data_IF_270813095106
#
_entry.id   IF_270813095106
#
_cell.length_a   1.000
_cell.length_b   1.000
_cell.length_c   1.000
_cell.angle_alpha   90.00
_cell.angle_beta   90.00
_cell.angle_gamma   90.00
#
_symmetry.space_group_name_H-M   'P 1'
#
loop_
_entity.id
_entity.type
_entity.pdbx_description
1 polymer ?
#
# COMPACT_ATOMS: atom_id res chain seq x y z
N UNK A 1 -33.25 -16.39 -29.83
CA UNK A 1 -33.46 -15.68 -29.05
C UNK A 1 -32.11 -15.55 -28.20
N UNK A 2 -31.73 -14.89 -28.48
CA UNK A 2 -30.10 -14.34 -27.49
C UNK A 2 -30.55 -14.88 -26.10
N UNK A 3 -30.05 -15.20 -25.27
CA UNK A 3 -29.98 -15.42 -23.97
C UNK A 3 -29.84 -14.09 -23.27
N UNK A 4 -30.19 -12.91 -22.89
CA UNK A 4 -29.53 -12.01 -21.91
C UNK A 4 -29.85 -12.52 -20.30
N UNK A 5 -28.29 -12.98 -20.03
CA UNK A 5 -27.65 -13.52 -18.92
C UNK A 5 -26.95 -12.18 -18.55
N UNK A 6 -27.26 -11.31 -17.45
CA UNK A 6 -27.08 -10.41 -16.99
C UNK A 6 -26.25 -11.12 -16.07
N UNK A 7 -24.92 -10.54 -15.66
CA UNK A 7 -24.28 -10.61 -14.84
C UNK A 7 -22.83 -9.60 -15.22
N UNK A 8 -23.43 -8.29 -15.14
CA UNK A 8 -21.96 -6.91 -15.26
C UNK A 8 -21.50 -6.71 -13.95
N UNK A 9 -21.43 -7.69 -12.92
CA UNK A 9 -21.68 -7.26 -11.47
C UNK A 9 -20.57 -7.55 -10.79
N UNK A 10 -19.64 -8.50 -11.74
CA UNK A 10 -18.31 -9.04 -11.46
C UNK A 10 -16.82 -7.73 -10.95
N UNK A 11 -16.37 -7.85 -10.05
CA UNK A 11 -14.73 -7.22 -9.41
C UNK A 11 -14.90 -5.72 -10.02
N UNK A 12 -15.65 -4.92 -9.91
CA UNK A 12 -14.96 -3.50 -10.32
C UNK A 12 -14.91 -2.96 -8.65
N UNK A 13 -15.22 -3.25 -7.41
CA UNK A 13 -15.42 -3.46 -6.44
C UNK A 13 -13.75 -3.61 -5.42
N UNK A 14 -12.92 -2.59 -5.08
CA UNK A 14 -11.69 -2.82 -4.49
C UNK A 14 -12.06 -4.05 -3.73
N UNK A 15 -11.16 -4.80 -3.55
CA UNK A 15 -11.09 -6.24 -2.64
C UNK A 15 -11.70 -5.75 -1.28
N UNK A 16 -12.97 -5.99 -0.66
CA UNK A 16 -12.89 -5.81 0.67
C UNK A 16 -11.67 -6.39 1.67
N UNK A 17 -10.94 -5.31 1.02
CA UNK A 17 -9.82 -5.10 2.04
C UNK A 17 -10.25 -5.13 3.77
N UNK A 18 -10.12 -5.71 4.80
CA UNK A 18 -10.52 -5.76 6.21
C UNK A 18 -10.14 -4.73 6.54
N UNK A 19 -11.03 -3.59 6.77
CA UNK A 19 -10.49 -2.62 7.57
C UNK A 19 -10.51 -3.17 8.86
N UNK A 20 -9.59 -3.49 9.25
CA UNK A 20 -8.89 -3.95 10.78
C UNK A 20 -9.46 -2.19 11.51
N UNK A 21 -10.20 -2.04 11.48
CA UNK A 21 -10.78 -1.26 12.31
C UNK A 21 -10.41 -1.63 13.82
N UNK A 22 -9.63 -1.88 14.14
CA UNK A 22 -9.34 -2.60 15.64
C UNK A 22 -9.67 -1.71 16.82
N UNK A 23 -10.40 -2.23 17.71
CA UNK A 23 -11.40 -1.54 18.93
C UNK A 23 -10.04 -0.64 19.40
N UNK A 24 -8.48 -1.31 19.44
CA UNK A 24 -7.52 -0.62 20.40
C UNK A 24 -7.22 0.42 19.46
N UNK A 25 -6.73 1.73 20.03
CA UNK A 25 -6.27 2.60 19.48
C UNK A 25 -4.74 2.44 18.96
N UNK A 26 -4.34 2.60 17.63
CA UNK A 26 -3.51 2.30 16.88
C UNK A 26 -3.00 3.73 16.35
N UNK A 27 -1.68 3.79 16.09
CA UNK A 27 -0.87 4.88 15.30
C UNK A 27 0.73 3.98 14.69
N UNK A 28 0.23 4.07 13.16
CA UNK A 28 1.17 4.11 12.18
C UNK A 28 2.13 5.12 11.73
N UNK A 29 3.78 5.09 12.21
CA UNK A 29 4.35 6.61 11.54
C UNK A 29 5.33 6.03 10.74
N UNK A 30 5.09 7.09 9.47
CA UNK A 30 6.20 6.45 8.24
C UNK A 30 7.79 6.72 9.07
N UNK A 31 8.40 5.69 8.62
CA UNK A 31 9.98 5.14 8.63
C UNK A 31 10.63 5.53 7.65
N UNK A 32 11.68 5.72 7.67
CA UNK A 32 12.68 5.85 6.30
C UNK A 32 13.18 4.79 6.31
N UNK A 33 13.54 4.17 5.14
CA UNK A 33 14.04 2.95 4.99
C UNK A 33 15.42 3.07 4.44
N UNK A 34 15.98 4.21 4.38
CA UNK A 34 17.33 4.13 3.74
C UNK A 34 17.66 5.78 3.93
N UNK A 35 19.24 5.71 3.95
CA UNK A 35 19.52 7.04 4.57
C UNK A 35 20.73 7.30 3.54
N UNK A 36 20.62 8.28 2.94
CA UNK A 36 21.42 9.88 3.71
C UNK A 36 19.87 10.72 4.05
N UNK A 37 18.84 10.73 3.67
CA UNK A 37 17.39 11.26 3.78
C UNK A 37 16.46 10.72 4.72
N UNK A 38 17.01 10.48 5.98
CA UNK A 38 15.99 10.20 6.78
C UNK A 38 14.92 11.30 7.33
N UNK A 39 13.91 10.83 6.76
CA UNK A 39 12.26 11.95 7.29
C UNK A 39 12.41 12.35 8.50
N UNK A 40 12.00 13.16 9.07
CA UNK A 40 11.77 13.60 10.56
C UNK A 40 10.36 12.42 10.73
N UNK A 41 10.17 11.50 10.24
CA UNK A 41 9.45 10.24 10.70
C UNK A 41 9.81 9.61 12.11
N UNK A 42 10.97 9.45 12.21
CA UNK A 42 12.21 8.75 13.26
C UNK A 42 11.80 9.49 14.28
N UNK A 43 11.75 10.70 14.52
CA UNK A 43 11.91 11.70 15.52
C UNK A 43 10.44 11.85 16.01
N UNK A 44 9.13 11.91 15.15
CA UNK A 44 7.90 11.79 15.48
C UNK A 44 7.41 10.68 16.05
N UNK A 45 7.97 9.26 15.57
CA UNK A 45 8.13 8.34 16.14
C UNK A 45 8.42 8.15 17.59
N UNK A 46 9.61 8.47 17.87
CA UNK A 46 10.62 8.01 19.65
C UNK A 46 9.38 9.24 20.21
N UNK A 47 8.94 10.30 19.67
CA UNK A 47 8.45 11.30 20.72
C UNK A 47 6.94 10.48 20.60
N UNK A 48 6.28 10.23 20.27
CA UNK A 48 4.96 9.42 19.90
C UNK A 48 5.06 8.19 21.04
N UNK A 49 6.51 7.77 21.25
CA UNK A 49 6.36 6.59 22.31
C UNK A 49 6.53 7.12 23.59
N UNK A 50 7.49 8.01 23.53
CA UNK A 50 8.04 8.72 24.69
C UNK A 50 7.00 9.36 25.77
N UNK A 51 6.00 10.13 24.72
CA UNK A 51 4.92 10.88 25.21
C UNK A 51 3.70 9.92 25.79
N UNK A 52 3.50 9.33 24.76
CA UNK A 52 2.32 7.80 24.87
C UNK A 52 2.73 7.34 26.45
N UNK A 53 3.68 6.56 26.56
CA UNK A 53 4.48 6.51 28.11
C UNK A 53 4.01 7.24 28.98
N UNK A 54 4.53 8.43 29.19
CA UNK A 54 4.56 9.24 29.76
C UNK A 54 2.79 9.87 30.66
N UNK A 55 2.46 9.65 29.59
CA UNK A 55 1.03 10.18 29.85
C UNK A 55 0.07 8.72 30.15
N UNK A 56 0.88 7.50 29.82
CA UNK A 56 0.03 6.53 30.42
C UNK A 56 -1.34 6.22 29.61
N UNK A 57 -1.00 6.97 28.07
CA UNK A 57 -2.18 6.60 27.06
C UNK A 57 -1.74 5.10 26.50
N UNK A 58 -3.47 4.27 26.47
CA UNK A 58 -3.09 2.80 25.69
C UNK A 58 -3.31 3.25 24.50
N UNK A 59 -2.55 3.40 23.69
CA UNK A 59 -2.10 3.23 22.25
C UNK A 59 -1.03 2.30 21.67
N UNK A 60 -1.40 1.14 20.61
CA UNK A 60 -0.60 0.83 20.16
C UNK A 60 0.63 1.85 19.28
N UNK A 61 1.94 2.14 19.03
CA UNK A 61 2.52 2.55 17.97
C UNK A 61 3.28 1.81 17.27
N UNK A 62 3.18 1.86 16.34
CA UNK A 62 4.47 0.89 14.95
C UNK A 62 4.82 1.67 13.65
N UNK A 63 5.64 1.28 13.28
CA UNK A 63 6.01 1.43 11.89
C UNK A 63 5.65 1.57 10.97
N UNK A 64 4.78 2.18 10.14
CA UNK A 64 4.28 1.62 9.13
C UNK A 64 5.12 1.46 7.54
N UNK A 65 4.21 0.58 6.99
CA UNK A 65 4.77 -0.06 5.30
C UNK A 65 4.88 1.48 4.52
N UNK A 66 5.95 1.14 4.45
CA UNK A 66 6.56 3.07 3.66
C UNK A 66 7.56 2.17 1.97
N UNK A 67 7.11 2.28 1.62
CA UNK A 67 8.01 2.02 -0.17
C UNK A 67 9.07 3.51 -0.82
N UNK A 68 8.88 4.43 0.81
CA UNK A 68 9.69 5.49 -0.15
C UNK A 68 11.56 5.52 0.25
N UNK A 69 11.60 6.29 -0.55
CA UNK A 69 13.19 6.66 -0.41
C UNK A 69 13.54 7.59 0.98
N UNK A 70 12.24 8.21 1.63
CA UNK A 70 12.52 9.17 2.77
C UNK A 70 12.63 10.26 2.39
N UNK A 71 12.46 11.38 0.93
CA UNK A 71 12.97 12.74 0.59
C UNK A 71 11.51 13.05 0.37
N UNK A 72 10.42 12.57 0.99
CA UNK A 72 9.00 12.93 0.90
C UNK A 72 8.87 14.92 1.39
N UNK A 73 7.90 15.48 0.02
CA UNK A 73 7.95 17.17 0.79
C UNK A 73 6.98 17.36 1.98
N UNK A 74 5.91 16.51 1.80
CA UNK A 74 4.59 16.41 2.76
C UNK A 74 4.96 16.04 3.80
N UNK A 75 6.01 14.95 4.13
CA UNK A 75 5.54 13.66 5.66
C UNK A 75 6.05 14.76 6.66
N UNK A 76 6.28 14.32 8.08
CA UNK A 76 5.71 13.05 8.42
C UNK A 76 4.23 12.47 8.23
N UNK A 77 3.70 11.68 7.70
CA UNK A 77 2.59 10.86 7.63
C UNK A 77 2.20 9.98 9.15
N UNK A 78 1.14 10.15 9.87
CA UNK A 78 0.60 9.63 10.44
C UNK A 78 -0.62 8.30 10.32
N UNK A 79 -0.63 7.51 10.41
CA UNK A 79 -1.92 6.63 10.24
C UNK A 79 -2.77 6.17 11.51
N UNK A 80 -3.94 6.24 11.46
CA UNK A 80 -5.15 6.07 12.77
C UNK A 80 -5.96 4.88 11.95
N UNK A 81 -5.17 3.36 12.34
CA UNK A 81 -6.17 2.72 11.69
C UNK A 81 -7.28 2.53 11.97
N UNK A 82 -7.38 2.50 13.00
CA UNK A 82 -8.53 2.23 13.91
C UNK A 82 -9.82 3.49 13.64
N UNK A 83 -9.82 4.53 13.10
CA UNK A 83 -10.07 5.53 12.45
C UNK A 83 -10.29 5.78 11.35
N UNK A 84 -9.43 4.85 10.67
CA UNK A 84 -9.55 5.16 8.96
C UNK A 84 -9.13 6.44 8.94
N UNK A 85 -8.65 7.02 9.37
CA UNK A 85 -7.62 8.54 8.92
C UNK A 85 -6.10 8.44 8.60
N UNK A 86 -5.54 9.31 7.91
CA UNK A 86 -4.44 10.47 8.20
C UNK A 86 -4.44 11.60 8.64
N UNK A 87 -3.18 11.50 9.35
CA UNK A 87 -2.49 12.64 9.18
C UNK A 87 -0.93 13.02 8.50
N UNK A 88 -1.01 14.34 7.92
CA UNK A 88 0.25 14.95 7.16
C UNK A 88 0.59 15.94 8.08
N UNK A 89 2.21 15.92 7.59
CA UNK A 89 3.11 17.03 8.12
C UNK A 89 2.75 17.38 9.42
N UNK A 90 2.90 15.99 10.41
CA UNK A 90 2.92 16.48 11.67
C UNK A 90 4.19 16.41 11.99
N UNK A 91 4.26 17.45 13.25
CA UNK A 91 5.50 17.49 14.15
C UNK A 91 5.83 17.49 15.15
N UNK A 92 6.69 17.64 16.04
CA UNK A 92 6.18 17.94 17.39
C UNK A 92 5.69 18.24 18.13
N UNK A 93 5.12 19.04 18.42
CA UNK A 93 4.26 19.96 18.91
C UNK A 93 2.90 19.52 18.70
N UNK A 94 2.75 18.74 17.86
CA UNK A 94 1.36 18.63 17.45
C UNK A 94 1.21 16.88 18.45
N UNK A 95 2.06 16.16 18.62
CA UNK A 95 2.03 14.94 19.57
C UNK A 95 1.02 14.48 20.78
N UNK A 96 1.55 16.05 21.54
CA UNK A 96 0.63 15.92 22.76
C UNK A 96 -0.86 15.93 22.14
N UNK A 97 -1.54 17.29 21.38
CA UNK A 97 -2.88 17.03 20.71
C UNK A 97 -3.18 16.02 20.17
N UNK A 98 -2.58 15.09 19.41
CA UNK A 98 -3.30 13.88 18.64
C UNK A 98 -3.23 13.26 19.94
N UNK A 99 -2.33 12.80 21.03
CA UNK A 99 -2.78 12.07 22.13
C UNK A 99 -4.09 11.79 22.68
N UNK A 100 -4.02 13.23 22.98
CA UNK A 100 -4.97 14.32 24.10
C UNK A 100 -6.50 14.15 23.23
N UNK A 101 -6.39 14.92 21.96
CA UNK A 101 -7.79 15.07 21.51
C UNK A 101 -8.15 13.97 20.46
N UNK A 102 -7.48 13.37 19.88
CA UNK A 102 -7.38 12.21 18.55
C UNK A 102 -7.59 11.17 19.44
N UNK A 103 -6.67 10.25 19.84
CA UNK A 103 -6.27 8.76 20.59
C UNK A 103 -7.53 9.35 22.06
N UNK A 104 -7.49 10.06 22.80
CA UNK A 104 -8.50 9.79 23.96
C UNK A 104 -9.90 10.76 23.87
N UNK A 105 -10.14 11.37 22.98
CA UNK A 105 -11.91 11.87 22.76
C UNK A 105 -11.91 11.78 21.75
N UNK A 106 -11.17 11.15 20.77
CA UNK A 106 -11.97 10.76 19.24
C UNK A 106 -12.13 11.67 18.23
N UNK A 107 -11.64 12.90 18.67
CA UNK A 107 -11.66 14.21 17.83
C UNK A 107 -10.22 14.13 16.85
N UNK A 108 -10.58 14.25 15.55
CA UNK A 108 -10.20 14.64 14.02
C UNK A 108 -9.54 16.02 14.23
N UNK A 109 -8.37 16.25 14.03
CA UNK A 109 -8.29 17.42 13.78
C UNK A 109 -7.45 17.50 12.43
N UNK A 110 -9.21 18.17 11.78
CA UNK A 110 -9.09 18.80 10.15
C UNK A 110 -7.72 19.91 10.19
N UNK A 111 -7.30 20.51 10.59
CA UNK A 111 -5.57 20.90 9.95
C UNK A 111 -4.81 20.17 9.86
N UNK A 112 -4.52 18.86 10.23
CA UNK A 112 -3.68 17.96 10.15
C UNK A 112 -4.24 17.20 9.40
N UNK A 113 -5.63 16.74 9.06
CA UNK A 113 -6.28 15.61 8.01
C UNK A 113 -5.70 15.54 6.75
N UNK A 114 -5.19 14.53 6.30
CA UNK A 114 -5.45 14.81 5.06
C UNK A 114 -6.45 13.76 3.73
N UNK A 115 -7.03 14.75 3.29
CA UNK A 115 -8.05 15.24 2.64
C UNK A 115 -7.48 15.46 0.89
N UNK A 116 -7.66 14.30 0.00
CA UNK A 116 -7.17 15.08 -1.33
C UNK A 116 -8.03 13.96 -2.32
N UNK A 117 -9.19 14.83 -2.71
CA UNK A 117 -10.04 13.41 -3.60
C UNK A 117 -9.21 13.58 -4.51
N UNK A 118 -8.18 13.78 -5.05
CA UNK A 118 -7.47 13.47 -6.82
C UNK A 118 -6.24 12.51 -6.34
N UNK A 119 -6.12 12.53 -4.74
CA UNK A 119 -4.83 11.30 -4.63
C UNK A 119 -4.84 10.10 -3.95
N UNK A 120 -6.26 10.07 -2.88
CA UNK A 120 -6.67 9.15 -2.29
C UNK A 120 -8.26 9.18 -2.05
N UNK A 121 -8.34 7.99 -2.66
CA UNK A 121 -9.89 7.41 -3.29
C UNK A 121 -10.09 6.92 -1.58
N UNK A 122 -9.25 6.61 -0.48
CA UNK A 122 -9.64 5.73 0.70
C UNK A 122 -8.49 6.41 2.13
N UNK A 123 -9.19 6.76 3.08
CA UNK A 123 -8.21 7.99 3.86
C UNK A 123 -7.46 6.65 4.94
N UNK A 124 -7.47 5.13 4.50
CA UNK A 124 -6.03 4.38 4.74
C UNK A 124 -5.25 3.97 4.19
N UNK A 125 -5.57 4.34 2.64
CA UNK A 125 -4.43 3.99 1.91
C UNK A 125 -4.04 5.38 1.28
N UNK A 126 -2.88 5.60 1.31
CA UNK A 126 -2.20 6.74 1.00
C UNK A 126 -1.27 6.39 -0.42
N UNK A 127 -1.98 6.70 -1.71
CA UNK A 127 -1.12 6.55 -3.20
C UNK A 127 -0.36 7.50 -3.32
N UNK A 128 0.64 8.51 -3.46
CA UNK A 128 0.98 9.27 -4.53
C UNK A 128 1.88 8.70 -5.57
N UNK A 129 0.81 9.07 -6.86
CA UNK A 129 1.47 8.31 -8.20
C UNK A 129 2.09 8.94 -9.18
N UNK A 130 2.73 10.74 -8.83
CA UNK A 130 3.59 10.97 -8.94
C UNK A 130 5.01 10.78 -8.51
N UNK A 131 5.32 9.87 -7.41
CA UNK A 131 6.39 9.59 -6.53
C UNK A 131 6.45 8.04 -7.22
N UNK A 132 5.35 6.69 -7.56
CA UNK A 132 5.18 5.74 -7.47
C UNK A 132 5.34 5.46 -6.71
N UNK A 133 5.03 5.66 -5.30
CA UNK A 133 5.94 5.30 -4.12
C UNK A 133 4.21 5.19 -3.17
N UNK A 134 4.00 3.87 -2.57
CA UNK A 134 3.31 3.92 -1.17
C UNK A 134 4.17 4.25 -0.16
N UNK A 135 3.13 5.17 1.03
CA UNK A 135 4.08 6.32 1.70
C UNK A 135 3.10 6.08 2.92
N UNK A 136 1.71 5.11 3.33
CA UNK A 136 1.84 4.65 4.60
C UNK A 136 0.60 3.60 4.72
N UNK A 137 1.14 2.15 5.01
CA UNK A 137 -0.36 1.61 5.20
C UNK A 137 0.18 0.61 6.71
N UNK A 138 -0.64 0.21 7.47
CA UNK A 138 -0.68 -0.38 8.55
C UNK A 138 -0.25 -1.62 8.46
N UNK A 139 0.43 -2.54 9.14
CA UNK A 139 1.17 -3.72 9.02
C UNK A 139 -0.34 -5.11 8.65
N UNK A 140 -1.27 -4.69 8.91
CA UNK A 140 -2.41 -5.72 8.71
C UNK A 140 -2.78 -6.08 7.20
N UNK A 141 -1.75 -5.17 6.39
CA UNK A 141 -2.44 -5.27 4.58
C UNK A 141 -1.47 -5.87 3.71
N UNK A 142 -1.57 -7.03 3.60
CA UNK A 142 -0.19 -8.04 2.29
C UNK A 142 -0.25 -7.15 0.99
N UNK A 143 1.12 -6.51 1.23
CA UNK A 143 1.75 -5.55 -0.23
C UNK A 143 1.26 -6.62 -1.90
N UNK A 144 1.60 -7.88 -1.48
CA UNK A 144 1.19 -9.03 -2.74
C UNK A 144 0.11 -8.61 -2.88
N UNK A 145 -0.90 -8.51 -2.69
CA UNK A 145 -2.41 -8.70 -2.76
C UNK A 145 -3.00 -7.14 -3.10
N UNK A 146 -2.31 -6.16 -2.49
CA UNK A 146 -2.48 -4.82 -3.21
C UNK A 146 -1.54 -4.69 -4.70
N UNK A 147 -0.51 -5.42 -4.83
CA UNK A 147 0.16 -5.82 -6.12
C UNK A 147 -1.17 -5.72 -7.31
N UNK A 148 -1.74 -7.77 -6.42
CA UNK A 148 -2.59 -8.08 -7.35
C UNK A 148 -4.05 -7.26 -8.05
N UNK A 149 -4.25 -6.25 -6.93
CA UNK A 149 -5.53 -5.22 -7.28
C UNK A 149 -4.79 -4.44 -8.07
N UNK A 150 -3.52 -3.65 -7.80
CA UNK A 150 -3.31 -2.89 -8.89
C UNK A 150 -3.19 -3.08 -10.28
N UNK A 151 -2.78 -4.71 -10.25
CA UNK A 151 -2.33 -4.95 -11.93
C UNK A 151 -3.92 -5.81 -12.38
N UNK A 152 -4.96 -6.20 -11.75
CA UNK A 152 -6.15 -6.18 -12.38
C UNK A 152 -6.81 -5.21 -12.82
N UNK A 153 -6.83 -3.88 -12.11
CA UNK A 153 -7.44 -2.60 -12.65
C UNK A 153 -6.70 -2.44 -13.97
N UNK A 154 -5.56 -2.44 -13.77
CA UNK A 154 -4.33 -2.26 -15.37
C UNK A 154 -4.55 -3.03 -16.69
N UNK A 155 -4.65 -4.37 -15.90
CA UNK A 155 -4.98 -5.16 -16.94
C UNK A 155 -7.08 -4.91 -17.80
N UNK A 156 -7.69 -4.72 -17.04
CA UNK A 156 -8.98 -4.49 -17.37
C UNK A 156 -8.77 -3.14 -18.41
N UNK A 157 -8.54 -1.86 -17.64
CA UNK A 157 -8.07 -0.53 -18.67
C UNK A 157 -7.02 -1.09 -19.98
N UNK A 158 -6.32 -1.66 -20.09
CA UNK A 158 -5.77 -2.41 -21.17
C UNK A 158 -5.96 -2.31 -22.59
N UNK A 159 -5.59 -1.52 -23.59
CA UNK A 159 -6.64 -1.79 -24.96
C UNK A 159 -6.12 -2.89 -25.78
N UNK A 160 -5.02 -3.48 -25.16
CA UNK A 160 -4.53 -4.40 -26.02
C UNK A 160 -4.10 -4.48 -27.12
N UNK A 161 -3.32 -3.40 -27.54
CA UNK A 161 -2.76 -2.50 -28.93
C UNK A 161 -1.46 -3.48 -28.85
N UNK A 162 -0.37 -3.72 -28.10
CA UNK A 162 0.98 -3.92 -28.21
C UNK A 162 0.99 -5.19 -27.47
N UNK A 163 1.73 -6.14 -27.89
CA UNK A 163 1.77 -7.64 -27.17
C UNK A 163 2.38 -7.67 -25.60
N UNK A 164 3.02 -6.19 -25.36
CA UNK A 164 3.37 -6.35 -23.90
C UNK A 164 2.34 -5.58 -23.07
N UNK A 165 1.15 -5.17 -23.48
CA UNK A 165 0.22 -4.82 -23.38
C UNK A 165 -1.20 -5.83 -22.75
N UNK A 166 -1.36 -6.36 -24.45
CA UNK A 166 -1.97 -7.91 -24.76
C UNK A 166 -1.88 -8.92 -24.01
N UNK A 167 -0.38 -9.70 -23.51
CA UNK A 167 -0.45 -10.75 -23.40
C UNK A 167 0.43 -10.23 -21.78
N UNK A 168 1.64 -9.28 -21.60
CA UNK A 168 2.74 -8.97 -20.62
C UNK A 168 1.87 -8.77 -19.53
N UNK A 169 0.87 -7.77 -19.23
CA UNK A 169 0.41 -7.50 -18.30
C UNK A 169 -0.85 -8.65 -17.71
N UNK A 170 -1.47 -9.52 -18.80
CA UNK A 170 -2.19 -10.62 -18.16
C UNK A 170 -1.11 -11.45 -17.35
N UNK A 171 0.54 -11.90 -17.96
CA UNK A 171 0.96 -12.95 -17.42
C UNK A 171 1.43 -12.24 -16.17
N UNK A 172 1.54 -10.97 -16.35
CA UNK A 172 2.11 -10.54 -14.93
C UNK A 172 1.20 -10.60 -13.57
N UNK A 173 -0.41 -10.37 -14.10
CA UNK A 173 -1.60 -10.37 -13.40
C UNK A 173 -1.56 -11.73 -12.91
N UNK A 174 -1.44 -12.54 -13.91
CA UNK A 174 -2.27 -14.13 -13.36
C UNK A 174 -0.85 -14.74 -12.10
N UNK A 175 0.64 -14.08 -12.41
CA UNK A 175 1.74 -15.06 -11.86
C UNK A 175 1.32 -13.90 -10.73
N UNK A 176 1.01 -12.94 -10.50
CA UNK A 176 0.99 -12.11 -8.64
C UNK A 176 -0.02 -12.87 -8.24
N UNK A 177 -1.27 -13.22 -8.96
CA UNK A 177 -2.62 -13.84 -8.07
C UNK A 177 -1.81 -15.98 -7.96
N UNK A 178 -1.06 -15.84 -8.48
CA UNK A 178 -0.72 -17.29 -8.13
C UNK A 178 0.25 -17.09 -6.83
N UNK A 179 1.20 -15.60 -7.11
CA UNK A 179 1.73 -15.52 -5.39
C UNK A 179 0.76 -15.78 -4.78
N UNK A 180 -0.10 -14.89 -4.67
CA UNK A 180 -1.29 -14.31 -3.63
C UNK A 180 -1.97 -15.96 -3.12
N UNK A 181 -1.95 -17.02 -4.11
CA UNK A 181 -2.37 -18.23 -3.63
C UNK A 181 -1.60 -18.72 -3.39
N UNK A 182 -0.59 -18.95 -3.27
CA UNK A 182 0.92 -19.91 -3.24
C UNK A 182 0.94 -20.90 -4.06
N UNK A 183 0.27 -20.69 -5.13
CA UNK A 183 0.95 -21.66 -6.27
C UNK A 183 1.68 -21.29 -7.71
N UNK A 184 2.75 -20.44 -7.21
CA UNK A 184 3.82 -19.53 -8.29
C UNK A 184 4.81 -20.53 -8.27
N UNK A 185 5.50 -20.61 -9.47
CA UNK A 185 6.98 -21.05 -9.28
C UNK A 185 7.82 -20.77 -8.46
N UNK A 186 8.73 -21.41 -8.12
CA UNK A 186 9.82 -20.69 -7.21
C UNK A 186 10.31 -19.24 -7.80
N UNK A 187 10.88 -18.97 -9.25
CA UNK A 187 11.18 -17.84 -10.13
C UNK A 187 10.56 -16.77 -10.21
N UNK A 188 9.02 -17.13 -10.15
CA UNK A 188 8.17 -16.19 -9.86
C UNK A 188 8.36 -14.89 -9.92
N UNK A 189 9.28 -14.33 -8.92
CA UNK A 189 9.92 -12.64 -8.73
C UNK A 189 10.56 -12.80 -9.90
N UNK A 190 11.42 -13.19 -10.03
CA UNK A 190 12.62 -12.53 -11.14
C UNK A 190 11.72 -13.16 -12.89
N UNK A 191 10.95 -13.82 -12.59
CA UNK A 191 9.35 -13.38 -13.91
C UNK A 191 8.89 -12.52 -13.85
N UNK A 192 8.14 -11.81 -13.09
CA UNK A 192 7.93 -10.41 -12.23
C UNK A 192 8.75 -9.21 -13.30
N UNK A 193 10.17 -9.68 -12.87
CA UNK A 193 10.91 -8.64 -13.31
C UNK A 193 11.18 -8.09 -14.62
N UNK A 194 11.15 -9.62 -14.93
CA UNK A 194 11.28 -9.73 -16.84
C UNK A 194 10.26 -8.95 -17.64
N UNK A 195 8.77 -9.64 -16.80
CA UNK A 195 7.41 -9.18 -17.75
C UNK A 195 7.85 -7.74 -17.46
N UNK A 196 8.12 -7.28 -16.39
CA UNK A 196 8.01 -5.50 -15.77
C UNK A 196 8.75 -4.67 -16.70
N UNK A 197 10.52 -4.94 -17.05
CA UNK A 197 11.07 -4.13 -17.63
C UNK A 197 10.57 -4.43 -19.33
N UNK A 198 10.00 -5.68 -19.86
CA UNK A 198 10.05 -5.75 -21.06
C UNK A 198 8.81 -4.79 -21.26
N UNK A 199 7.79 -4.66 -20.82
CA UNK A 199 6.52 -3.83 -20.77
C UNK A 199 7.32 -2.31 -20.86
N UNK A 200 8.54 -2.20 -19.97
CA UNK A 200 9.01 -0.75 -19.60
C UNK A 200 9.48 -0.26 -21.06
N UNK A 201 10.01 -1.29 -21.76
CA UNK A 201 10.79 -0.97 -23.06
C UNK A 201 10.29 -0.78 -24.16
N UNK A 202 9.34 -2.10 -24.78
CA UNK A 202 8.72 -2.45 -25.95
C UNK A 202 6.92 -2.10 -25.95
N UNK A 203 7.17 -1.33 -25.16
CA UNK A 203 5.44 -0.77 -24.72
C UNK A 203 5.14 -0.16 -26.09
N UNK A 204 4.14 0.07 -27.06
CA UNK A 204 3.57 0.68 -28.07
C UNK A 204 3.37 2.49 -27.29
N UNK A 205 2.59 3.05 -26.32
CA UNK A 205 2.43 3.81 -25.28
C UNK A 205 2.97 3.59 -24.03
N UNK A 206 3.12 4.37 -23.26
CA UNK A 206 3.13 4.83 -21.82
C UNK A 206 2.57 3.77 -21.12
N UNK A 207 1.19 3.16 -21.25
CA UNK A 207 -0.01 3.05 -20.31
C UNK A 207 1.16 1.58 -19.84
N UNK A 208 1.41 0.47 -20.76
CA UNK A 208 2.39 -0.73 -19.95
C UNK A 208 3.84 -0.68 -18.84
N UNK A 209 4.41 0.51 -20.04
CA UNK A 209 5.64 0.91 -19.10
C UNK A 209 5.00 1.04 -17.22
N UNK A 210 3.85 2.43 -17.69
CA UNK A 210 3.39 2.79 -16.12
C UNK A 210 2.57 1.89 -15.18
N UNK A 211 1.46 0.87 -15.78
CA UNK A 211 0.99 -0.35 -15.35
C UNK A 211 2.32 -0.87 -14.49
N UNK A 212 3.41 -1.22 -15.41
CA UNK A 212 4.42 -2.34 -15.02
C UNK A 212 5.51 -1.50 -13.47
N UNK A 213 5.63 -0.32 -13.96
CA UNK A 213 6.49 0.21 -12.78
C UNK A 213 5.47 0.81 -11.42
N UNK A 214 4.38 0.64 -11.55
CA UNK A 214 3.33 0.41 -9.91
C UNK A 214 3.90 -0.26 -9.47
N UNK A 215 3.64 -1.83 -10.20
CA UNK A 215 4.19 -3.10 -9.44
C UNK A 215 5.46 -3.03 -9.41
N UNK A 216 6.80 -2.69 -9.96
CA UNK A 216 8.01 -2.34 -9.71
C UNK A 216 8.05 -1.97 -8.18
N UNK A 217 7.43 -0.79 -8.52
CA UNK A 217 7.61 -0.02 -7.12
C UNK A 217 7.07 -0.48 -5.78
N UNK A 218 5.83 -1.33 -5.05
CA UNK A 218 5.89 -2.45 -4.80
C UNK A 218 6.66 -3.70 -4.86
N UNK A 219 7.04 -4.27 -5.34
CA UNK A 219 7.97 -5.34 -5.30
C UNK A 219 9.06 -4.86 -4.88
N UNK A 220 9.85 -3.63 -5.07
CA UNK A 220 11.26 -3.32 -4.35
C UNK A 220 10.84 -2.51 -3.01
N UNK A 221 9.82 -2.38 -3.12
CA UNK A 221 9.65 -2.15 -1.98
C UNK A 221 8.92 -3.05 -0.78
N UNK A 222 8.94 -3.92 -0.80
CA UNK A 222 7.93 -5.41 -0.32
C UNK A 222 8.73 -6.57 -0.99
N UNK A 223 9.95 -6.85 -1.40
CA UNK A 223 10.61 -7.83 -1.95
C UNK A 223 10.28 -9.60 -0.77
N UNK A 224 10.51 -8.91 -0.19
CA UNK A 224 10.33 -10.19 1.50
C UNK A 224 9.17 -10.56 1.25
N UNK A 225 7.89 -9.76 1.18
CA UNK A 225 6.26 -10.27 1.45
C UNK A 225 6.52 -11.11 0.06
N UNK A 226 6.64 -10.98 -1.02
CA UNK A 226 6.37 -11.60 -2.73
C UNK A 226 7.10 -12.92 -2.03
N UNK A 227 8.82 -12.75 -2.01
CA UNK A 227 9.23 -14.32 -1.51
C UNK A 227 8.82 -15.04 -0.54
N UNK A 228 8.59 -14.50 0.43
CA UNK A 228 7.77 -15.46 1.60
C UNK A 228 6.16 -16.21 1.09
N UNK A 229 6.07 -15.30 0.57
CA UNK A 229 4.37 -15.75 -0.39
C UNK A 229 4.83 -16.70 -1.55
N UNK A 230 5.63 -16.72 -2.01
CA UNK A 230 6.03 -17.72 -2.77
C UNK A 230 6.84 -18.96 -2.42
N UNK A 231 7.87 -18.75 -1.60
CA UNK A 231 8.47 -19.64 -1.06
C UNK A 231 7.88 -20.60 0.01
N UNK A 232 7.49 -19.83 1.03
CA UNK A 232 7.20 -20.06 2.22
C UNK A 232 5.82 -20.72 2.42
N UNK A 233 4.76 -20.16 1.28
CA UNK A 233 3.23 -20.25 1.30
C UNK A 233 2.58 -19.35 2.20
N UNK A 234 3.29 -18.72 2.80
CA UNK A 234 2.39 -17.99 3.98
C UNK A 234 2.94 -16.26 3.62
N UNK A 235 1.39 -16.05 4.55
CA UNK A 235 1.57 -14.70 4.18
C UNK A 235 1.40 -13.85 5.65
N UNK A 236 2.61 -12.58 5.31
CA UNK A 236 3.04 -12.20 6.66
C UNK A 236 1.94 -11.29 7.09
N UNK A 237 0.93 -11.04 6.54
CA UNK A 237 -0.38 -10.32 6.96
C UNK A 237 -1.67 -10.87 7.41
N UNK A 238 -1.42 -12.15 7.32
CA UNK A 238 -2.29 -13.25 7.19
C UNK A 238 -3.29 -13.01 7.14
N UNK A 239 -3.80 -12.59 5.58
CA UNK A 239 -4.96 -11.88 5.08
C UNK A 239 -5.22 -12.87 3.71
N UNK A 240 -4.10 -13.78 3.43
CA UNK A 240 -4.44 -14.29 2.14
C UNK A 240 -4.53 -15.63 2.68
N UNK A 241 -5.95 -16.18 1.96
CA UNK A 241 -5.85 -17.86 1.74
C UNK A 241 -5.11 -18.60 1.17
N UNK A 242 -4.34 -19.07 1.35
CA UNK A 242 -3.09 -20.02 0.57
C UNK A 242 -3.41 -21.40 0.67
N UNK A 243 -3.61 -21.87 0.12
CA UNK A 243 -4.17 -23.11 -0.27
C UNK A 243 -3.38 -24.25 -1.03
#
# INVERSE_FOLDING_TARGET
MISTSTDITANSQFPAMPVTRGKEPKITVCKGRQAPYACDGDILYEGLLYESNRMKIPVIIEPAKCGCGGSCRRGPFLSLPHMGIFYEGVKEDHITTILKETILKGKVLFPLLHLNPLQSIRSDLIWEKAGGCIMAMDNSYCMVRIAEYLINFHADESCGKCTPCRIGIHQLKDLIARIVRGEAPEDAVFQMESLIWLAGQTAYCAFAGKASNIILAVLSGFREEFEVHAKEKRCLAGICKIT
#
